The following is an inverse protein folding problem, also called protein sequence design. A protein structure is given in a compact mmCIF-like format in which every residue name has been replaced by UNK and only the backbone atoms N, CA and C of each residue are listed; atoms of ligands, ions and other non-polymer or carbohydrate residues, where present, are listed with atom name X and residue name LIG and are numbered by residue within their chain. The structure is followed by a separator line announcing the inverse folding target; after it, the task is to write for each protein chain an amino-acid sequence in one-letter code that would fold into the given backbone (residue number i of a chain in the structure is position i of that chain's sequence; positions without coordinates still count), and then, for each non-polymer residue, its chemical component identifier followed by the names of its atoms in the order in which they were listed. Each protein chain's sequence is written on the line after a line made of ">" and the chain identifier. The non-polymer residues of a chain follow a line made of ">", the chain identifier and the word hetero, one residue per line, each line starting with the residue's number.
data_IF_892177903521
#
_entry.id   IF_892177903521
#
_cell.length_a   1.000
_cell.length_b   1.000
_cell.length_c   1.000
_cell.angle_alpha   90.00
_cell.angle_beta   90.00
_cell.angle_gamma   90.00
#
_symmetry.space_group_name_H-M   'P 1'
#
loop_
_entity.id
_entity.type
_entity.pdbx_description
1 polymer ?
#
# COMPACT_ATOMS: atom_id res chain seq x y z
N UNK A 1 -19.86 -1.88 -18.77
CA UNK A 1 -19.17 -2.64 -17.50
C UNK A 1 -18.29 -1.74 -16.54
N UNK A 2 -18.40 -1.26 -15.38
CA UNK A 2 -17.14 -0.15 -14.91
C UNK A 2 -16.50 -0.71 -14.14
N UNK A 3 -15.34 0.69 -13.76
CA UNK A 3 -13.82 -0.13 -13.02
C UNK A 3 -13.78 -0.77 -11.83
N UNK A 4 -15.57 -0.57 -10.83
CA UNK A 4 -15.88 -0.73 -9.70
C UNK A 4 -16.63 -2.68 -9.93
N UNK A 5 -17.08 -2.58 -11.30
CA UNK A 5 -17.79 -3.54 -11.35
C UNK A 5 -16.95 -5.11 -11.55
N UNK A 6 -15.90 -4.43 -12.82
CA UNK A 6 -14.78 -5.27 -13.19
C UNK A 6 -13.45 -5.77 -11.98
N UNK A 7 -13.28 -4.72 -11.22
CA UNK A 7 -12.65 -5.43 -9.99
C UNK A 7 -13.19 -6.58 -9.39
N UNK A 8 -14.58 -6.40 -8.69
CA UNK A 8 -14.82 -7.68 -8.26
C UNK A 8 -14.98 -8.71 -8.81
N UNK A 9 -15.33 -8.96 -10.44
CA UNK A 9 -15.42 -9.68 -11.05
C UNK A 9 -14.33 -10.28 -11.24
N UNK A 10 -13.13 -9.70 -11.51
CA UNK A 10 -11.68 -10.06 -11.44
C UNK A 10 -11.35 -10.86 -10.19
N UNK A 11 -11.51 -10.14 -8.75
CA UNK A 11 -11.17 -11.03 -7.63
C UNK A 11 -12.09 -11.87 -7.17
N UNK A 12 -13.26 -11.95 -7.68
CA UNK A 12 -13.85 -13.76 -8.00
C UNK A 12 -13.51 -15.01 -8.67
N UNK A 13 -12.62 -14.12 -9.84
CA UNK A 13 -12.05 -14.86 -10.60
C UNK A 13 -13.08 -15.42 -11.87
N UNK A 14 -14.00 -14.28 -11.64
CA UNK A 14 -15.14 -14.67 -13.60
C UNK A 14 -14.72 -14.94 -14.53
N UNK A 15 -14.91 -15.40 -15.38
CA UNK A 15 -14.52 -15.64 -16.65
C UNK A 15 -15.11 -14.86 -17.55
N UNK A 16 -13.71 -13.52 -18.22
CA UNK A 16 -13.92 -12.76 -19.12
C UNK A 16 -14.32 -11.63 -18.02
N UNK A 17 -13.59 -11.56 -17.00
CA UNK A 17 -13.33 -10.56 -16.13
C UNK A 17 -12.05 -9.66 -16.68
N UNK A 18 -12.46 -8.35 -17.02
CA UNK A 18 -11.23 -7.30 -17.38
C UNK A 18 -10.55 -6.89 -16.46
N UNK A 19 -9.40 -6.72 -16.42
CA UNK A 19 -8.55 -6.34 -15.16
C UNK A 19 -9.13 -4.88 -15.47
N UNK A 20 -8.80 -3.77 -14.02
CA UNK A 20 -9.14 -2.43 -14.17
C UNK A 20 -7.45 -1.75 -14.92
N UNK A 21 -7.84 -0.96 -15.29
CA UNK A 21 -6.47 0.16 -15.96
C UNK A 21 -5.88 0.96 -14.74
N UNK A 22 -5.27 -0.23 -14.12
CA UNK A 22 -4.37 0.15 -13.14
C UNK A 22 -2.57 -0.09 -13.30
N UNK A 23 -2.19 0.39 -14.48
CA UNK A 23 -0.85 -0.26 -15.00
C UNK A 23 0.60 0.06 -14.24
N UNK A 24 0.34 0.95 -12.90
CA UNK A 24 1.40 1.33 -12.36
C UNK A 24 0.63 1.85 -10.51
N UNK A 25 1.49 1.91 -9.74
CA UNK A 25 0.86 2.61 -8.53
C UNK A 25 0.73 3.98 -8.20
N UNK A 26 1.35 4.59 -9.44
CA UNK A 26 1.29 6.24 -9.26
C UNK A 26 2.66 6.46 -10.13
N UNK A 27 2.70 7.87 -10.28
CA UNK A 27 3.86 8.89 -11.00
C UNK A 27 4.59 9.35 -10.10
N UNK A 28 5.78 9.12 -10.17
CA UNK A 28 7.22 10.32 -9.17
C UNK A 28 6.93 11.74 -10.08
N UNK A 29 6.82 12.65 -9.19
CA UNK A 29 6.70 13.92 -9.58
C UNK A 29 7.39 14.21 -11.33
N UNK A 30 8.95 13.90 -10.63
CA UNK A 30 9.78 14.02 -11.67
C UNK A 30 9.54 13.31 -12.35
N UNK A 31 9.16 11.84 -12.94
CA UNK A 31 8.53 11.58 -14.05
C UNK A 31 7.76 12.08 -14.61
N UNK A 32 6.52 12.50 -14.09
CA UNK A 32 5.57 13.62 -14.79
C UNK A 32 6.20 15.01 -15.24
N UNK A 33 7.11 15.37 -14.42
CA UNK A 33 8.28 16.53 -15.03
C UNK A 33 8.71 16.11 -15.92
N UNK A 34 9.53 15.10 -16.48
CA UNK A 34 9.93 14.71 -17.72
C UNK A 34 8.77 14.58 -18.49
N UNK A 35 8.23 14.15 -18.30
CA UNK A 35 7.24 13.85 -19.36
C UNK A 35 6.14 14.85 -20.05
N UNK A 36 6.06 16.23 -19.03
CA UNK A 36 5.82 16.88 -20.17
C UNK A 36 7.14 17.58 -21.19
N UNK A 37 7.99 17.23 -20.66
CA UNK A 37 9.21 17.67 -21.86
C UNK A 37 9.19 16.83 -23.19
N UNK A 38 8.65 15.80 -22.63
CA UNK A 38 8.62 14.89 -23.70
C UNK A 38 7.09 14.58 -24.54
N UNK A 39 5.86 15.60 -24.26
CA UNK A 39 4.66 15.39 -24.90
C UNK A 39 3.75 14.47 -24.08
N UNK A 40 3.57 14.95 -22.83
CA UNK A 40 2.26 14.71 -22.02
C UNK A 40 1.55 16.01 -22.01
N UNK A 41 0.31 16.03 -22.71
CA UNK A 41 -0.09 17.12 -22.60
C UNK A 41 -0.22 17.88 -20.74
N UNK A 42 -0.12 19.37 -20.72
CA UNK A 42 0.04 20.50 -19.50
C UNK A 42 -1.22 20.01 -18.78
N UNK A 43 -2.63 19.98 -19.51
CA UNK A 43 -3.74 20.66 -19.43
C UNK A 43 -4.58 19.02 -18.56
N UNK A 44 -3.54 17.58 -18.58
CA UNK A 44 -4.15 16.15 -18.21
C UNK A 44 -2.96 15.76 -17.32
N UNK A 45 -3.53 15.17 -15.75
CA UNK A 45 -2.69 14.31 -15.49
C UNK A 45 -2.28 13.05 -16.31
N UNK A 46 -1.07 12.22 -16.21
CA UNK A 46 -1.27 10.88 -16.65
C UNK A 46 -2.43 10.07 -16.47
N UNK A 47 -2.60 10.09 -15.56
CA UNK A 47 -4.07 9.16 -14.80
C UNK A 47 -5.02 9.60 -16.40
N UNK A 48 -5.62 10.80 -16.39
CA UNK A 48 -6.42 11.35 -17.37
C UNK A 48 -5.90 10.90 -19.22
N UNK A 49 -4.49 10.61 -18.88
CA UNK A 49 -3.85 10.88 -20.05
C UNK A 49 -4.22 9.20 -20.71
N UNK A 50 -3.98 8.77 -19.73
CA UNK A 50 -4.00 7.50 -19.89
C UNK A 50 -5.11 6.55 -19.70
N UNK A 51 -6.70 7.22 -19.30
CA UNK A 51 -7.41 6.19 -19.08
C UNK A 51 -7.37 5.49 -17.76
N UNK A 52 -6.34 5.61 -16.84
CA UNK A 52 -6.46 4.99 -15.81
C UNK A 52 -7.78 4.63 -14.99
N UNK A 53 -8.35 3.61 -14.76
CA UNK A 53 -9.73 3.52 -13.82
C UNK A 53 -9.42 3.84 -12.72
N UNK A 54 -10.73 4.72 -12.02
CA UNK A 54 -10.59 5.80 -11.33
C UNK A 54 -10.58 4.42 -9.75
N UNK A 55 -9.60 4.91 -9.03
CA UNK A 55 -10.01 4.18 -7.11
C UNK A 55 -9.38 5.09 -6.69
N UNK A 56 -10.73 5.15 -5.26
CA UNK A 56 -10.15 6.37 -4.25
C UNK A 56 -10.52 5.42 -2.85
N UNK A 57 -9.29 6.43 -1.86
CA UNK A 57 -9.32 5.98 -0.84
C UNK A 57 -10.07 6.64 -0.16
N UNK A 58 -10.79 5.97 1.14
CA UNK A 58 -11.98 6.92 1.93
C UNK A 58 -10.96 8.14 2.06
N UNK A 59 -11.98 9.91 2.51
CA UNK A 59 -11.01 10.76 2.66
C UNK A 59 -11.22 10.99 4.15
N UNK A 60 -10.55 10.11 4.84
CA UNK A 60 -10.53 10.25 6.12
C UNK A 60 -8.86 10.11 6.88
N UNK A 61 -8.73 10.64 7.91
CA UNK A 61 -7.47 10.12 9.01
C UNK A 61 -7.46 8.66 9.58
N UNK A 62 -7.73 7.49 8.65
CA UNK A 62 -7.66 6.13 9.20
C UNK A 62 -6.22 5.46 8.97
N UNK A 63 -5.20 6.01 8.45
CA UNK A 63 -3.88 5.97 8.66
C UNK A 63 -3.39 4.85 7.39
N UNK A 64 -2.18 5.09 6.88
CA UNK A 64 -1.75 4.23 5.63
C UNK A 64 -0.51 3.74 6.17
N UNK A 65 0.67 4.63 5.13
CA UNK A 65 1.74 3.93 5.65
C UNK A 65 2.60 4.97 6.84
N UNK A 66 1.38 5.38 7.75
CA UNK A 66 1.31 5.81 8.93
C UNK A 66 0.61 5.95 9.75
N UNK A 67 0.55 5.57 11.49
CA UNK A 67 -0.36 5.65 12.23
C UNK A 67 -1.40 6.98 12.15
N UNK A 68 -2.60 6.78 12.67
CA UNK A 68 -3.64 7.98 12.17
C UNK A 68 -3.75 8.86 13.62
N UNK A 69 -2.45 9.62 14.20
CA UNK A 69 -2.45 10.27 15.13
C UNK A 69 -3.41 11.50 15.24
N UNK A 70 -4.16 11.48 16.00
CA UNK A 70 -4.93 12.72 16.29
C UNK A 70 -5.10 13.45 17.88
N UNK A 71 -4.73 14.63 18.05
CA UNK A 71 -3.90 15.53 17.24
C UNK A 71 -2.57 14.68 16.40
N UNK A 72 -2.67 15.30 15.30
CA UNK A 72 -1.06 15.20 15.16
C UNK A 72 -0.07 15.49 16.10
N UNK A 73 1.12 15.27 15.91
CA UNK A 73 2.58 16.17 16.75
C UNK A 73 2.45 17.37 15.81
N UNK A 74 2.72 18.58 17.31
CA UNK A 74 2.94 19.53 16.23
C UNK A 74 5.00 19.30 15.47
N UNK A 75 4.56 20.18 14.43
CA UNK A 75 5.80 20.17 13.66
C UNK A 75 6.88 20.67 14.40
N UNK A 76 7.98 21.24 14.87
CA UNK A 76 9.12 21.55 15.43
C UNK A 76 10.04 21.59 14.62
N UNK A 77 10.69 22.72 14.56
CA UNK A 77 12.23 22.76 14.11
C UNK A 77 13.18 22.68 15.37
N UNK A 78 14.18 21.84 15.30
CA UNK A 78 14.64 21.89 16.20
C UNK A 78 16.40 22.55 15.86
N UNK A 79 16.57 22.00 14.43
CA UNK A 79 17.90 22.70 14.30
C UNK A 79 18.47 23.04 12.56
N UNK A 80 18.67 24.23 12.52
CA UNK A 80 18.89 24.81 11.10
C UNK A 80 20.45 25.12 10.47
N UNK A 81 21.14 24.39 9.45
CA UNK A 81 21.95 24.86 9.29
C UNK A 81 21.71 25.11 7.44
N UNK A 82 22.97 25.89 6.83
CA UNK A 82 22.70 26.20 5.50
C UNK A 82 22.37 24.75 4.77
N UNK A 83 22.55 23.87 5.12
CA UNK A 83 22.25 22.31 4.06
C UNK A 83 20.87 21.85 4.25
N UNK A 84 20.92 21.49 5.70
CA UNK A 84 20.16 20.74 6.11
C UNK A 84 18.91 21.78 7.06
N UNK A 85 17.88 20.83 7.66
CA UNK A 85 16.76 20.79 8.41
C UNK A 85 16.71 19.68 9.35
N UNK A 86 16.56 20.17 10.86
CA UNK A 86 16.67 18.98 11.62
C UNK A 86 14.83 19.47 12.09
N UNK A 87 13.96 18.34 12.06
CA UNK A 87 12.98 19.00 12.69
C UNK A 87 11.91 17.65 13.43
N UNK A 88 11.24 17.56 14.13
CA UNK A 88 9.84 16.93 14.33
C UNK A 88 8.61 16.98 13.46
N UNK A 89 8.50 15.94 13.02
CA UNK A 89 6.91 16.01 12.01
C UNK A 89 5.75 15.54 12.50
N UNK A 90 4.84 15.67 11.73
CA UNK A 90 3.49 15.30 12.31
C UNK A 90 3.25 13.93 13.17
N UNK A 91 4.57 13.02 12.66
CA UNK A 91 4.23 11.49 13.41
C UNK A 91 5.04 12.18 15.01
N UNK A 92 5.49 12.44 14.86
CA UNK A 92 6.76 12.54 16.71
C UNK A 92 7.91 12.04 16.03
N UNK A 93 8.67 11.59 13.95
CA UNK A 93 9.66 11.56 14.20
C UNK A 93 10.46 12.90 14.14
N UNK A 94 11.90 12.67 14.34
CA UNK A 94 12.92 13.25 14.85
C UNK A 94 13.78 13.36 13.24
N UNK A 95 13.52 13.89 11.99
CA UNK A 95 14.43 13.51 11.22
C UNK A 95 15.51 14.76 10.26
N UNK A 96 16.06 14.63 9.81
CA UNK A 96 17.42 15.23 9.30
C UNK A 96 16.77 14.86 7.36
N UNK A 97 16.65 16.53 6.87
CA UNK A 97 16.44 16.68 5.41
C UNK A 97 17.15 17.72 4.71
N UNK A 98 17.68 17.53 3.40
CA UNK A 98 18.49 18.45 2.73
C UNK A 98 17.32 19.78 2.44
N UNK A 99 17.87 20.89 2.79
CA UNK A 99 17.04 21.90 1.92
C UNK A 99 16.88 22.04 0.20
N UNK A 100 18.19 21.94 -0.20
CA UNK A 100 18.15 21.90 -1.62
C UNK A 100 17.15 20.93 -2.86
N UNK A 101 17.00 19.66 -2.11
CA UNK A 101 16.73 18.81 -2.91
C UNK A 101 15.93 17.61 -1.83
N UNK A 102 14.84 17.89 -0.93
CA UNK A 102 14.03 16.76 -0.26
C UNK A 102 13.37 16.44 -1.05
N UNK A 103 13.61 15.95 -2.72
CA UNK A 103 12.59 14.64 -2.84
C UNK A 103 13.67 13.60 -3.62
N UNK A 104 15.05 14.32 -3.75
CA UNK A 104 16.41 13.36 -4.38
C UNK A 104 16.53 12.57 -2.94
N UNK A 105 16.42 13.00 -1.69
CA UNK A 105 17.22 12.13 -0.98
C UNK A 105 16.63 11.60 -0.22
N UNK A 106 16.26 10.27 0.26
CA UNK A 106 15.70 9.95 1.57
C UNK A 106 16.40 11.05 2.97
N UNK A 107 15.53 10.94 3.75
CA UNK A 107 15.54 11.74 5.24
C UNK A 107 16.31 10.97 6.16
N UNK A 108 17.48 11.27 6.92
CA UNK A 108 18.21 10.70 8.32
C UNK A 108 17.25 10.82 9.31
N UNK A 109 16.75 9.34 9.56
CA UNK A 109 15.80 9.45 10.59
C UNK A 109 16.68 9.38 11.98
N UNK A 110 16.55 10.17 12.81
CA UNK A 110 17.56 10.43 14.30
C UNK A 110 16.37 10.01 15.30
N UNK A 111 15.05 10.02 15.65
CA UNK A 111 14.76 9.45 16.79
C UNK A 111 13.11 9.34 16.29
N UNK A 112 12.43 8.14 16.99
CA UNK A 112 11.23 7.88 16.65
C UNK A 112 10.68 8.36 18.08
N UNK A 113 9.28 8.09 18.07
CA UNK A 113 8.51 8.94 19.27
C UNK A 113 8.13 8.12 20.40
N UNK A 114 8.51 6.64 20.34
CA UNK A 114 8.48 5.86 21.05
C UNK A 114 9.91 5.03 21.51
N UNK A 115 10.11 4.92 22.72
CA UNK A 115 11.75 4.24 23.31
C UNK A 115 11.33 3.48 23.81
N UNK A 116 10.52 3.48 25.24
CA UNK A 116 10.35 2.64 26.08
C UNK A 116 8.56 2.91 26.43
N UNK A 117 8.05 2.01 27.28
CA UNK A 117 6.58 1.95 27.94
C UNK A 117 5.92 3.32 28.07
N UNK A 118 6.70 4.19 28.70
CA UNK A 118 6.70 5.55 29.02
C UNK A 118 5.97 6.15 27.85
N UNK A 119 6.75 6.48 26.85
CA UNK A 119 6.98 7.00 25.70
C UNK A 119 5.30 6.39 25.11
N UNK A 120 5.06 5.51 25.02
CA UNK A 120 3.75 4.96 24.75
C UNK A 120 2.68 5.01 25.63
N UNK A 121 2.85 5.05 26.53
CA UNK A 121 1.64 5.47 27.34
C UNK A 121 1.57 7.47 26.82
N UNK A 122 2.24 8.26 26.22
CA UNK A 122 2.32 9.62 26.65
C UNK A 122 1.19 9.50 25.49
N UNK A 123 1.89 8.50 24.18
CA UNK A 123 0.72 8.87 23.00
C UNK A 123 -0.53 8.19 22.91
N UNK A 124 -0.80 7.64 23.46
CA UNK A 124 -1.60 6.30 23.69
C UNK A 124 -3.35 7.22 23.20
N UNK A 125 -3.27 8.60 23.58
CA UNK A 125 -4.67 9.47 23.30
C UNK A 125 -4.75 10.09 22.22
N UNK A 126 -3.64 10.01 21.32
CA UNK A 126 -4.01 10.16 19.82
C UNK A 126 -3.74 9.27 18.71
N UNK A 127 -4.24 7.98 19.81
CA UNK A 127 -4.67 7.24 18.85
C UNK A 127 -5.51 6.41 19.58
N UNK A 128 -7.21 7.36 20.00
CA UNK A 128 -8.35 7.24 19.91
C UNK A 128 -9.22 6.75 19.18
N UNK A 129 -9.91 6.06 18.60
CA UNK A 129 -10.85 6.33 17.30
C UNK A 129 -12.32 6.98 18.24
N UNK A 130 -12.16 7.49 19.14
CA UNK A 130 -13.51 8.18 19.74
C UNK A 130 -13.25 10.02 19.50
N UNK A 131 -12.13 9.99 19.00
CA UNK A 131 -11.39 11.23 19.23
C UNK A 131 -12.08 11.96 18.33
N UNK A 132 -12.67 13.51 18.81
CA UNK A 132 -13.29 14.43 18.40
C UNK A 132 -13.28 14.74 17.03
N UNK A 133 -13.39 14.94 16.09
CA UNK A 133 -12.93 15.24 14.59
C UNK A 133 -12.80 14.41 13.86
N UNK A 134 -12.74 13.22 14.28
CA UNK A 134 -12.14 12.00 13.46
C UNK A 134 -12.93 11.45 12.21
N UNK A 135 -14.35 12.01 12.43
CA UNK A 135 -15.02 11.20 11.38
C UNK A 135 -15.55 12.04 10.58
N UNK A 136 -15.88 12.20 9.35
CA UNK A 136 -16.10 12.78 8.50
C UNK A 136 -17.99 13.15 8.86
N UNK A 137 -18.63 14.21 8.18
CA UNK A 137 -19.87 14.08 7.69
C UNK A 137 -20.44 12.75 7.28
N UNK A 138 -21.08 11.95 7.65
CA UNK A 138 -21.44 11.02 6.90
C UNK A 138 -22.23 10.83 5.85
N UNK A 139 -23.58 12.10 6.08
CA UNK A 139 -24.45 12.29 4.91
C UNK A 139 -23.54 13.18 3.93
N UNK A 140 -23.25 13.70 4.24
CA UNK A 140 -22.35 14.75 2.75
C UNK A 140 -21.64 13.81 2.30
N UNK A 141 -20.96 13.06 3.17
CA UNK A 141 -19.79 12.13 2.28
C UNK A 141 -20.16 10.70 1.16
N UNK A 142 -21.66 10.46 1.83
CA UNK A 142 -21.96 9.16 1.15
C UNK A 142 -22.42 10.07 -0.22
N UNK A 143 -22.96 11.18 -0.18
CA UNK A 143 -23.54 12.02 -1.51
C UNK A 143 -22.76 11.77 -2.25
N UNK A 144 -21.34 11.86 -1.96
CA UNK A 144 -20.29 11.89 -3.23
C UNK A 144 -20.12 10.77 -3.49
N UNK A 145 -20.63 9.26 -3.16
CA UNK A 145 -20.07 8.28 -3.68
C UNK A 145 -21.45 7.47 -4.17
N UNK A 146 -22.81 8.02 -4.24
CA UNK A 146 -23.92 7.30 -4.70
C UNK A 146 -23.39 7.56 -6.32
N UNK A 147 -23.59 5.88 -6.26
CA UNK A 147 -23.46 5.55 -8.07
C UNK A 147 -22.21 5.73 -8.50
N UNK A 148 -21.42 6.04 -7.92
CA UNK A 148 -19.83 5.22 -8.19
C UNK A 148 -19.56 4.54 -9.16
N UNK A 149 -18.50 4.80 -10.17
CA UNK A 149 -18.27 4.01 -10.53
C UNK A 149 -16.68 3.11 -10.50
N UNK A 150 -16.25 3.33 -9.50
CA UNK A 150 -14.72 2.78 -9.07
C UNK A 150 -14.49 2.11 -7.99
N UNK A 151 -13.75 1.32 -7.47
CA UNK A 151 -13.65 0.99 -6.10
C UNK A 151 -13.08 2.07 -5.25
N UNK A 152 -13.96 1.81 -3.90
CA UNK A 152 -13.68 2.90 -2.25
C UNK A 152 -12.54 1.79 -1.56
N UNK A 153 -11.48 2.30 -0.94
CA UNK A 153 -10.56 1.33 -0.12
C UNK A 153 -11.05 2.46 0.84
N UNK A 154 -10.76 1.86 2.56
CA UNK A 154 -10.15 2.19 3.76
C UNK A 154 -8.64 1.56 3.41
N UNK A 155 -7.42 2.50 4.36
CA UNK A 155 -6.60 2.47 4.74
C UNK A 155 -6.03 1.98 6.28
N UNK A 156 -5.29 1.01 6.21
CA UNK A 156 -4.62 0.77 7.06
C UNK A 156 -3.50 0.95 7.31
N UNK A 157 -2.66 1.17 8.51
CA UNK A 157 -1.52 0.94 9.05
C UNK A 157 -0.89 0.02 9.50
N UNK A 158 -0.37 -1.16 8.85
CA UNK A 158 -0.63 -2.68 9.41
C UNK A 158 0.26 -2.97 10.76
N UNK A 159 0.00 -3.56 11.53
CA UNK A 159 0.39 -4.74 12.72
C UNK A 159 2.38 -4.23 12.53
N UNK A 160 2.84 -4.93 11.54
CA UNK A 160 4.16 -4.41 11.92
C UNK A 160 4.24 -2.99 11.43
N UNK A 161 3.62 -2.48 10.34
CA UNK A 161 4.09 -0.84 10.18
C UNK A 161 3.78 -0.18 11.32
N UNK A 162 3.10 -0.07 11.88
CA UNK A 162 2.64 0.40 13.27
C UNK A 162 3.58 0.43 14.34
N UNK A 163 4.51 -0.32 14.87
CA UNK A 163 5.27 -0.68 15.61
C UNK A 163 6.86 0.41 15.15
N UNK A 164 7.20 -0.58 13.61
CA UNK A 164 7.71 0.13 13.40
C UNK A 164 7.74 1.80 12.61
N UNK A 165 6.67 2.28 12.64
CA UNK A 165 6.33 3.37 12.94
C UNK A 165 6.96 4.28 14.59
N UNK A 166 6.37 3.67 15.59
CA UNK A 166 6.59 4.23 16.80
C UNK A 166 8.27 4.16 16.77
N UNK A 167 9.00 3.14 16.62
CA UNK A 167 10.48 2.88 17.32
C UNK A 167 11.52 2.80 16.12
N UNK A 168 11.07 3.15 15.35
CA UNK A 168 12.04 2.58 13.71
C UNK A 168 12.69 1.50 13.72
N UNK A 169 13.11 0.72 12.89
CA UNK A 169 13.46 -0.51 12.24
C UNK A 169 14.69 -1.05 13.06
N UNK A 170 15.38 -0.71 13.31
CA UNK A 170 16.60 -1.22 14.17
C UNK A 170 16.12 -1.41 15.65
N UNK A 171 15.11 -0.57 16.56
CA UNK A 171 14.88 -0.70 17.64
C UNK A 171 13.63 -1.92 17.57
N UNK A 172 12.57 -1.61 17.33
CA UNK A 172 11.74 -2.80 16.71
C UNK A 172 12.21 -3.92 16.67
N UNK A 173 13.32 -4.41 15.81
CA UNK A 173 14.08 -6.23 15.98
C UNK A 173 14.70 -5.88 17.09
N UNK A 174 15.26 -5.39 18.02
CA UNK A 174 15.37 -5.39 19.43
C UNK A 174 14.06 -5.55 20.48
N UNK A 175 13.14 -5.10 20.37
CA UNK A 175 11.87 -4.69 21.12
C UNK A 175 10.76 -5.98 20.95
N UNK A 176 10.86 -6.75 19.79
CA UNK A 176 10.25 -8.76 19.63
C UNK A 176 10.67 -9.29 20.62
N UNK A 177 12.05 -9.34 21.06
CA UNK A 177 13.11 -10.00 22.24
C UNK A 177 12.84 -9.17 23.35
N UNK A 178 13.13 -7.91 23.83
CA UNK A 178 13.46 -7.32 24.90
C UNK A 178 12.34 -6.86 25.74
N UNK A 179 11.60 -6.06 24.85
CA UNK A 179 10.17 -6.03 26.23
C UNK A 179 8.70 -6.58 24.87
N UNK A 180 8.50 -7.91 24.89
CA UNK A 180 7.50 -8.32 23.90
C UNK A 180 5.79 -7.85 24.60
N UNK A 181 5.67 -7.60 25.80
CA UNK A 181 5.34 -7.54 26.28
C UNK A 181 4.45 -5.64 25.83
N UNK A 182 5.80 -4.87 25.73
CA UNK A 182 4.73 -3.29 25.03
C UNK A 182 4.55 -3.83 23.64
N UNK A 183 5.53 -4.67 22.61
CA UNK A 183 5.04 -5.02 21.67
C UNK A 183 3.11 -5.57 21.65
N UNK A 184 3.33 -6.47 22.46
CA UNK A 184 1.97 -6.79 22.55
C UNK A 184 0.68 -5.83 23.14
N UNK A 185 0.94 -5.01 23.78
CA UNK A 185 -0.02 -3.58 24.25
C UNK A 185 -0.10 -3.27 22.99
N UNK A 186 0.99 -2.77 22.11
CA UNK A 186 0.96 -1.79 21.44
C UNK A 186 -0.18 -2.87 19.62
N UNK A 187 0.12 -3.63 19.73
CA UNK A 187 -0.84 -4.54 18.56
C UNK A 187 -2.26 -4.88 19.49
N UNK A 188 -2.60 -5.13 20.61
CA UNK A 188 -3.81 -5.19 21.70
C UNK A 188 -4.58 -3.38 21.31
N UNK A 189 -3.71 -2.60 21.40
CA UNK A 189 -4.08 -1.32 21.22
C UNK A 189 -4.50 -1.11 19.42
N UNK A 190 -3.76 -1.33 18.61
CA UNK A 190 -3.77 -1.30 17.18
C UNK A 190 -4.87 -1.70 16.97
N UNK A 191 -5.30 -3.57 17.17
CA UNK A 191 -6.69 -3.99 17.35
C UNK A 191 -8.05 -3.79 17.78
N UNK A 192 -7.62 -2.77 18.55
CA UNK A 192 -9.02 -2.27 19.48
C UNK A 192 -9.02 -1.10 18.78
N UNK A 193 -8.03 0.13 18.26
CA UNK A 193 -8.28 0.86 17.72
C UNK A 193 -9.33 0.60 15.72
N UNK A 194 -8.45 -0.71 15.27
CA UNK A 194 -8.98 -0.52 14.50
C UNK A 194 -10.47 -1.50 14.18
N UNK A 195 -10.75 -1.98 15.08
CA UNK A 195 -12.10 -3.00 15.43
C UNK A 195 -12.88 -1.52 15.62
N UNK A 196 -13.07 -0.46 16.32
CA UNK A 196 -14.00 0.51 16.69
C UNK A 196 -13.55 1.79 15.97
N UNK A 197 -12.64 1.29 14.68
CA UNK A 197 -13.11 2.69 13.92
C UNK A 197 -13.37 2.45 12.59
N UNK A 198 -13.86 0.38 12.35
CA UNK A 198 -14.38 -0.21 11.07
C UNK A 198 -15.44 -0.03 12.01
N UNK A 199 -15.96 -0.07 13.50
CA UNK A 199 -17.58 0.07 13.65
C UNK A 199 -17.72 1.83 13.24
N UNK A 200 -17.45 2.29 13.34
CA UNK A 200 -17.84 3.72 12.89
C UNK A 200 -18.06 4.11 11.41
N UNK A 201 -17.70 3.30 10.59
CA UNK A 201 -16.78 3.74 9.56
C UNK A 201 -17.98 2.48 8.34
N UNK A 202 -17.83 1.51 8.69
CA UNK A 202 -18.37 0.13 7.53
C UNK A 202 -19.77 0.01 7.66
N UNK A 203 -20.68 0.95 8.72
CA UNK A 203 -22.07 1.01 8.63
C UNK A 203 -22.57 2.00 7.89
N UNK A 204 -21.75 3.53 8.06
CA UNK A 204 -21.83 4.19 6.97
C UNK A 204 -21.42 4.28 5.71
N UNK A 205 -20.33 3.91 4.95
CA UNK A 205 -20.17 4.01 3.62
C UNK A 205 -19.78 2.49 3.16
N UNK A 206 -20.29 2.21 2.22
CA UNK A 206 -20.12 0.61 1.22
C UNK A 206 -18.30 0.81 1.19
N UNK A 207 -17.83 -0.36 1.13
CA UNK A 207 -15.92 0.20 0.51
C UNK A 207 -15.75 -1.12 0.04
N UNK A 208 -14.87 -1.19 -1.16
CA UNK A 208 -14.84 -2.27 -1.93
C UNK A 208 -13.61 -2.98 -1.37
N UNK A 209 -13.01 -2.87 -0.96
CA UNK A 209 -11.41 -3.57 -0.42
C UNK A 209 -11.32 -2.53 0.87
N UNK A 210 -10.36 -3.54 1.52
CA UNK A 210 -9.32 -2.64 2.65
C UNK A 210 -8.20 -2.71 2.20
N UNK A 211 -7.24 -1.97 2.16
CA UNK A 211 -6.01 -2.12 1.57
C UNK A 211 -5.25 -1.86 3.10
N UNK A 212 -3.81 -2.88 3.84
CA UNK A 212 -3.34 -2.47 4.65
C UNK A 212 -2.23 -2.44 3.84
N UNK A 213 -1.52 -1.04 4.69
CA UNK A 213 -0.13 -1.14 4.21
C UNK A 213 1.14 -1.76 5.05
N UNK A 214 2.12 -2.50 4.22
CA UNK A 214 3.23 -2.98 5.53
C UNK A 214 3.89 -2.57 4.67
N UNK A 215 5.60 -2.54 5.19
CA UNK A 215 7.08 -2.60 4.37
C UNK A 215 8.10 -3.34 5.27
N UNK A 216 7.70 -4.59 5.35
CA UNK A 216 8.35 -5.41 6.39
C UNK A 216 9.08 -6.20 5.63
N UNK A 217 9.91 -6.30 4.39
CA UNK A 217 10.66 -7.02 3.77
C UNK A 217 11.39 -6.06 3.07
N UNK A 218 12.77 -6.68 2.87
CA UNK A 218 14.08 -6.52 2.16
C UNK A 218 14.02 -7.20 0.83
N UNK A 219 14.62 -7.33 0.03
CA UNK A 219 14.82 -7.80 -1.55
C UNK A 219 15.20 -9.19 -1.09
N UNK A 220 15.63 -9.56 -0.02
CA UNK A 220 16.43 -11.07 0.15
C UNK A 220 15.24 -11.79 1.08
N UNK A 221 14.65 -11.10 2.04
CA UNK A 221 14.01 -11.97 2.68
C UNK A 221 12.94 -10.82 3.62
N UNK A 222 11.69 -11.44 4.53
CA UNK A 222 11.24 -10.12 5.50
C UNK A 222 12.34 -9.96 6.72
N UNK A 223 12.00 -8.39 7.17
CA UNK A 223 12.64 -8.07 8.40
C UNK A 223 12.14 -8.28 9.78
N UNK A 224 11.00 -9.46 9.27
CA UNK A 224 10.46 -10.22 10.79
C UNK A 224 10.28 -12.16 10.06
N UNK A 225 10.96 -12.48 11.22
CA UNK A 225 10.65 -14.38 10.66
C UNK A 225 9.07 -14.32 11.00
N UNK A 226 8.99 -15.85 10.19
CA UNK A 226 7.59 -16.08 10.22
C UNK A 226 6.64 -16.91 12.03
N UNK A 227 8.27 -17.26 12.77
CA UNK A 227 7.34 -17.27 13.99
C UNK A 227 7.03 -16.00 14.91
N UNK A 228 8.04 -14.78 14.84
CA UNK A 228 7.11 -13.48 15.54
C UNK A 228 5.83 -13.05 14.73
N UNK A 229 5.90 -13.45 13.31
CA UNK A 229 4.56 -12.78 12.79
C UNK A 229 3.17 -14.00 13.35
N UNK A 230 3.55 -14.95 13.44
CA UNK A 230 2.56 -16.06 14.00
C UNK A 230 2.33 -15.44 15.43
N UNK A 231 3.11 -14.57 16.26
CA UNK A 231 2.99 -14.50 17.95
C UNK A 231 2.45 -13.21 17.56
N UNK A 232 3.01 -12.18 16.93
CA UNK A 232 2.79 -10.45 17.45
C UNK A 232 1.50 -10.06 16.04
N UNK A 233 1.28 -10.88 14.80
CA UNK A 233 0.74 -10.11 13.79
C UNK A 233 -0.74 -10.87 13.38
N UNK A 234 -0.48 -12.43 13.33
CA UNK A 234 -1.32 -13.37 12.80
C UNK A 234 -2.98 -13.35 13.77
N UNK A 235 -2.61 -13.43 14.86
CA UNK A 235 -3.80 -13.42 15.45
C UNK A 235 -4.42 -12.07 15.53
N UNK A 236 -3.84 -10.81 15.38
CA UNK A 236 -4.41 -9.54 15.19
C UNK A 236 -4.93 -9.42 13.63
N UNK A 237 -4.28 -9.66 13.00
CA UNK A 237 -4.90 -9.68 11.61
C UNK A 237 -6.15 -10.67 11.09
N UNK A 238 -5.81 -12.09 12.05
CA UNK A 238 -7.24 -12.82 11.52
C UNK A 238 -8.23 -12.15 12.36
N UNK A 239 -8.15 -11.71 13.82
CA UNK A 239 -9.29 -11.26 14.71
C UNK A 239 -10.01 -10.03 13.60
N UNK A 240 -8.88 -8.72 13.08
CA UNK A 240 -9.03 -7.90 12.76
C UNK A 240 -10.26 -8.04 10.81
N UNK A 241 -9.30 -8.79 10.11
CA UNK A 241 -9.91 -9.38 8.99
C UNK A 241 -11.28 -10.20 9.01
N UNK A 242 -11.33 -10.92 9.84
CA UNK A 242 -12.73 -11.46 10.53
C UNK A 242 -13.97 -10.40 10.54
N UNK A 243 -13.83 -9.04 11.87
CA UNK A 243 -14.26 -8.44 11.64
C UNK A 243 -15.12 -7.39 10.25
N UNK A 244 -13.73 -7.17 9.68
CA UNK A 244 -14.08 -6.28 8.58
C UNK A 244 -14.81 -7.14 7.78
N UNK A 245 -14.63 -8.49 7.66
CA UNK A 245 -15.60 -9.04 6.62
C UNK A 245 -16.99 -9.68 7.07
N UNK A 246 -17.17 -9.46 7.88
CA UNK A 246 -18.45 -9.43 9.29
C UNK A 246 -19.05 -8.45 8.73
N UNK A 247 -18.76 -7.39 8.12
CA UNK A 247 -19.59 -5.88 7.42
C UNK A 247 -19.70 -6.19 5.73
N UNK A 248 -19.24 -7.42 5.27
CA UNK A 248 -19.10 -7.74 3.86
C UNK A 248 -18.11 -7.29 3.26
N UNK A 249 -17.17 -6.58 3.15
CA UNK A 249 -15.92 -5.74 2.59
C UNK A 249 -15.02 -7.70 2.52
N UNK A 250 -15.08 -7.80 1.52
CA UNK A 250 -14.41 -9.35 0.95
C UNK A 250 -13.33 -9.06 0.40
N UNK A 251 -12.59 -8.06 -0.09
CA UNK A 251 -11.08 -7.96 -0.41
C UNK A 251 -10.28 -7.52 0.65
N UNK A 252 -9.38 -7.72 0.89
CA UNK A 252 -8.47 -7.24 2.04
C UNK A 252 -6.84 -7.49 1.06
N UNK A 253 -6.53 -6.51 0.75
CA UNK A 253 -5.23 -6.27 -0.07
C UNK A 253 -4.36 -6.27 1.04
N UNK A 254 -2.66 -6.70 0.96
CA UNK A 254 -1.59 -6.07 1.33
C UNK A 254 -0.92 -5.62 0.20
N UNK A 255 0.06 -4.17 0.61
CA UNK A 255 0.91 -3.67 0.34
C UNK A 255 1.88 -3.93 1.22
N UNK A 256 3.05 -4.72 0.58
CA UNK A 256 4.33 -5.19 1.20
C UNK A 256 5.37 -5.18 0.20
N UNK A 257 6.47 -3.99 0.04
CA UNK A 257 7.80 -4.34 -0.84
C UNK A 257 9.05 -5.48 -0.23
N UNK A 258 9.75 -5.82 -1.12
CA UNK A 258 10.88 -6.89 -0.76
C UNK A 258 10.02 -8.04 -1.17
N UNK A 259 10.72 -9.04 -0.77
CA UNK A 259 10.61 -11.08 -0.49
C UNK A 259 9.53 -11.35 0.31
N UNK A 260 8.23 -11.62 0.34
CA UNK A 260 7.01 -11.63 1.26
C UNK A 260 7.04 -13.45 1.16
N UNK A 261 7.45 -14.15 -0.12
CA UNK A 261 7.55 -15.55 0.07
C UNK A 261 7.43 -16.23 1.23
N UNK A 262 8.03 -16.18 2.41
CA UNK A 262 7.44 -16.79 3.73
C UNK A 262 6.89 -16.76 4.31
N UNK A 263 6.40 -15.42 4.09
CA UNK A 263 4.88 -14.60 4.75
C UNK A 263 3.80 -14.68 4.38
N UNK A 264 3.91 -14.68 2.78
CA UNK A 264 2.67 -15.11 1.94
C UNK A 264 1.68 -16.26 2.72
N UNK A 265 1.47 -17.42 2.42
CA UNK A 265 1.32 -18.20 3.53
C UNK A 265 0.58 -18.02 4.83
N UNK A 266 1.08 -17.00 5.47
CA UNK A 266 0.34 -16.19 7.31
C UNK A 266 -0.73 -15.61 6.44
N UNK A 267 -0.19 -14.57 5.54
CA UNK A 267 -1.13 -13.80 5.10
C UNK A 267 -2.46 -14.14 4.66
N UNK A 268 -2.22 -15.24 3.57
CA UNK A 268 -3.08 -15.99 3.28
C UNK A 268 -4.25 -16.97 4.47
N UNK A 269 -3.57 -17.35 5.29
CA UNK A 269 -4.38 -17.84 6.95
C UNK A 269 -4.89 -16.45 6.94
N UNK A 270 -4.35 -15.68 7.64
CA UNK A 270 -4.97 -14.32 8.14
C UNK A 270 -6.50 -13.87 7.64
N UNK A 271 -6.78 -14.07 5.65
CA UNK A 271 -7.44 -13.81 5.10
C UNK A 271 -7.85 -13.10 4.50
N UNK A 272 -6.08 -12.40 4.12
CA UNK A 272 -5.31 -11.94 2.95
C UNK A 272 -5.69 -12.69 1.65
N UNK A 273 -5.94 -11.72 0.45
CA UNK A 273 -6.52 -12.03 -0.43
C UNK A 273 -6.35 -11.08 -2.00
N UNK A 274 -5.53 -10.52 -1.43
CA UNK A 274 -5.05 -9.27 -2.62
C UNK A 274 -3.61 -8.94 -1.97
N UNK A 275 -2.53 -9.12 -2.57
CA UNK A 275 -1.12 -8.83 -2.60
C UNK A 275 -1.00 -7.99 -3.89
N UNK A 276 0.15 -6.75 -3.35
CA UNK A 276 0.99 -5.88 -4.09
C UNK A 276 2.46 -5.64 -3.36
N UNK A 277 3.44 -5.18 -4.46
CA UNK A 277 3.68 -5.13 -5.68
C UNK A 277 4.27 -6.01 -6.50
N UNK A 278 4.20 -7.07 -5.51
CA UNK A 278 5.36 -8.10 -6.39
C UNK A 278 6.39 -7.47 -6.73
N UNK A 279 7.57 -7.30 -5.71
CA UNK A 279 8.72 -6.57 -6.13
C UNK A 279 10.01 -7.86 -7.00
N UNK A 280 10.08 -7.38 -8.50
CA UNK A 280 10.68 -8.24 -9.27
C UNK A 280 12.17 -8.23 -9.13
N UNK A 281 12.72 -7.14 -8.84
CA UNK A 281 14.01 -7.14 -7.87
C UNK A 281 14.15 -8.11 -6.37
N UNK A 282 13.33 -8.05 -5.69
CA UNK A 282 13.00 -9.28 -4.59
C UNK A 282 12.75 -10.63 -4.97
N UNK A 283 12.72 -10.92 -6.24
CA UNK A 283 12.33 -12.44 -6.70
C UNK A 283 11.08 -12.81 -6.42
N UNK A 284 10.06 -11.72 -6.26
CA UNK A 284 8.75 -11.89 -6.00
C UNK A 284 7.87 -12.18 -7.71
N UNK A 285 8.23 -13.34 -8.21
CA UNK A 285 7.77 -13.51 -9.55
C UNK A 285 6.48 -14.08 -9.65
N UNK A 286 5.68 -13.30 -9.67
CA UNK A 286 4.03 -13.09 -9.61
C UNK A 286 3.38 -14.86 -10.63
N UNK A 287 4.34 -15.52 -11.27
CA UNK A 287 3.76 -16.42 -12.44
C UNK A 287 4.43 -17.70 -11.05
N UNK A 288 5.47 -17.78 -10.49
CA UNK A 288 5.49 -18.45 -9.65
C UNK A 288 4.47 -18.30 -8.67
N UNK A 289 4.18 -17.58 -8.09
CA UNK A 289 3.21 -17.31 -7.05
C UNK A 289 1.98 -17.55 -7.35
N UNK A 290 1.48 -17.40 -8.57
CA UNK A 290 0.08 -17.93 -8.99
C UNK A 290 -0.28 -19.41 -9.53
N UNK A 291 1.49 -20.15 -9.50
CA UNK A 291 1.52 -21.56 -9.94
C UNK A 291 1.26 -22.35 -7.97
N UNK A 292 2.05 -21.46 -7.37
CA UNK A 292 1.68 -22.18 -6.05
C UNK A 292 0.86 -21.61 -5.08
N UNK A 293 -0.02 -20.65 -5.33
CA UNK A 293 -0.94 -20.36 -4.23
C UNK A 293 -2.64 -20.67 -5.36
N UNK A 294 -2.33 -20.81 -6.34
CA UNK A 294 -3.79 -20.81 -7.66
C UNK A 294 -4.95 -19.82 -7.47
N UNK A 295 -6.02 -19.90 -6.90
CA UNK A 295 -6.82 -18.77 -7.08
C UNK A 295 -7.02 -18.74 -5.36
N UNK A 296 -6.42 -18.67 -4.56
CA UNK A 296 -6.25 -18.21 -3.31
C UNK A 296 -5.70 -16.73 -2.72
N UNK A 297 -4.98 -16.23 -3.91
CA UNK A 297 -4.74 -14.85 -3.84
C UNK A 297 -4.98 -14.08 -5.17
N UNK A 298 -5.41 -12.74 -5.48
CA UNK A 298 -5.10 -12.18 -6.05
C UNK A 298 -4.00 -11.22 -6.57
N UNK A 299 -3.51 -11.34 -7.70
CA UNK A 299 -1.95 -10.44 -7.69
C UNK A 299 -2.34 -8.90 -8.42
N UNK A 300 -1.52 -8.02 -8.04
CA UNK A 300 -1.81 -6.85 -8.34
C UNK A 300 -0.05 -6.21 -8.11
N UNK A 301 0.36 -6.30 -9.62
CA UNK A 301 1.85 -5.43 -9.84
C UNK A 301 2.51 -6.89 -10.79
N UNK A 302 3.93 -6.82 -10.51
CA UNK A 302 4.91 -8.34 -10.82
C UNK A 302 5.29 -7.62 -12.17
N UNK A 303 5.11 -6.72 -12.90
CA UNK A 303 6.28 -6.05 -13.63
C UNK A 303 7.18 -5.29 -13.86
N UNK A 304 8.54 -5.89 -13.99
CA UNK A 304 9.76 -5.17 -13.36
C UNK A 304 9.43 -4.18 -14.45
N UNK A 305 9.84 -2.64 -13.33
CA UNK A 305 9.65 -0.94 -14.07
C UNK A 305 11.11 -0.90 -14.41
N UNK A 306 12.16 -1.52 -14.13
CA UNK A 306 13.60 -1.40 -14.52
C UNK A 306 13.55 -1.98 -16.47
N UNK A 307 12.77 -2.87 -16.57
CA UNK A 307 12.27 -3.17 -18.17
C UNK A 307 12.55 -1.85 -18.76
N UNK A 308 11.55 -1.52 -18.69
CA UNK A 308 10.61 -0.21 -18.95
C UNK A 308 11.71 1.10 -19.31
N UNK A 309 12.95 1.03 -18.19
CA UNK A 309 13.98 2.20 -19.11
C UNK A 309 14.81 1.73 -20.13
N UNK A 310 14.54 0.38 -20.15
CA UNK A 310 15.29 -0.46 -21.34
C UNK A 310 15.21 -0.41 -22.74
N UNK A 311 13.63 -0.05 -23.01
CA UNK A 311 13.26 0.22 -24.02
C UNK A 311 12.23 -0.92 -25.02
N UNK A 312 11.95 -0.96 -25.88
CA UNK A 312 10.41 -1.50 -26.11
C UNK A 312 10.84 -3.18 -25.99
N UNK A 313 11.98 -3.50 -26.46
CA UNK A 313 12.43 -4.75 -26.65
C UNK A 313 12.36 -5.40 -25.30
N UNK A 314 12.86 -4.79 -24.34
CA UNK A 314 12.89 -5.03 -23.01
C UNK A 314 11.31 -5.31 -22.20
N UNK A 315 10.73 -3.87 -22.44
CA UNK A 315 9.21 -4.17 -22.14
C UNK A 315 8.44 -5.11 -23.22
N UNK A 316 8.64 -5.32 -24.10
CA UNK A 316 8.02 -6.92 -24.88
C UNK A 316 8.27 -7.88 -23.85
N UNK A 317 9.78 -8.00 -23.96
CA UNK A 317 9.65 -9.46 -23.32
C UNK A 317 9.80 -9.23 -21.85
N UNK A 318 9.57 -8.53 -20.97
CA UNK A 318 8.89 -8.54 -19.44
C UNK A 318 7.76 -8.67 -20.07
N UNK A 319 6.77 -7.79 -20.54
CA UNK A 319 5.48 -8.22 -20.19
C UNK A 319 4.75 -9.52 -20.95
N UNK A 320 4.99 -9.85 -21.75
CA UNK A 320 4.96 -11.13 -22.48
C UNK A 320 5.08 -12.53 -22.01
N UNK A 321 6.34 -12.56 -21.15
CA UNK A 321 6.87 -13.62 -20.12
C UNK A 321 6.25 -13.69 -18.96
N UNK A 322 5.28 -13.18 -18.67
CA UNK A 322 4.34 -12.94 -17.50
C UNK A 322 2.75 -13.00 -17.27
N UNK A 323 2.40 -11.40 -18.36
CA UNK A 323 1.60 -10.84 -18.35
C UNK A 323 0.32 -12.42 -18.74
N UNK A 324 0.90 -12.92 -20.42
CA UNK A 324 -0.30 -13.50 -21.11
C UNK A 324 -1.06 -15.02 -20.26
N UNK A 325 0.14 -15.39 -19.15
CA UNK A 325 -0.08 -16.85 -18.38
C UNK A 325 -1.17 -16.12 -17.06
N UNK A 326 -0.86 -14.82 -16.48
CA UNK A 326 -1.38 -14.60 -15.46
C UNK A 326 -2.84 -14.10 -15.94
N UNK A 327 -3.18 -12.97 -17.20
CA UNK A 327 -4.20 -12.89 -17.83
C UNK A 327 -5.14 -13.95 -17.46
N UNK A 328 -4.71 -15.54 -18.18
CA UNK A 328 -5.66 -16.62 -18.86
C UNK A 328 -6.10 -17.71 -16.77
N UNK A 329 -4.88 -17.12 -16.34
CA UNK A 329 -5.59 -17.54 -14.83
C UNK A 329 -6.46 -17.04 -14.27
N UNK A 330 -6.77 -15.68 -14.63
CA UNK A 330 -7.64 -14.98 -13.97
C UNK A 330 -6.92 -13.97 -12.37
N UNK A 331 -7.36 -13.33 -11.69
CA UNK A 331 -7.48 -12.93 -10.56
C UNK A 331 -6.01 -12.07 -10.40
N UNK A 332 -5.27 -11.17 -11.88
CA UNK A 332 -4.26 -10.40 -11.97
C UNK A 332 -4.51 -9.15 -12.63
N UNK A 333 -4.35 -8.19 -11.79
CA UNK A 333 -4.16 -6.68 -12.25
C UNK A 333 -2.60 -5.96 -12.92
N UNK A 334 -2.46 -6.21 -14.03
CA UNK A 334 -1.41 -6.10 -15.00
C UNK A 334 -1.15 -4.82 -14.07
N UNK A 335 0.47 -4.98 -13.63
CA UNK A 335 1.10 -3.02 -13.81
C UNK A 335 2.38 -3.38 -13.39
N UNK A 336 2.90 -2.68 -13.21
CA UNK A 336 4.62 -2.73 -12.96
C UNK A 336 4.74 -2.35 -11.64
N UNK A 337 5.66 -3.14 -10.91
CA UNK A 337 5.98 -3.72 -9.45
C UNK A 337 6.59 -2.36 -8.64
N UNK A 338 5.86 -1.22 -8.80
CA UNK A 338 5.78 -0.07 -7.98
C UNK A 338 5.29 1.26 -8.76
N UNK A 339 5.97 2.61 -7.94
CA UNK A 339 4.81 3.80 -8.71
C UNK A 339 6.16 4.03 -10.30
N UNK A 340 5.73 4.65 -10.97
CA UNK A 340 6.62 4.59 -12.05
C UNK A 340 7.57 5.55 -12.35
N UNK A 341 9.15 5.11 -12.43
CA UNK A 341 10.23 5.79 -11.74
C UNK A 341 10.90 7.01 -12.81
N UNK A 342 11.75 7.87 -13.03
CA UNK A 342 11.98 9.16 -13.77
C UNK A 342 12.73 8.73 -14.54
N UNK A 343 13.60 7.34 -14.70
CA UNK A 343 14.38 6.75 -15.89
C UNK A 343 13.25 6.19 -16.91
N UNK A 344 11.89 5.74 -16.53
CA UNK A 344 11.46 5.19 -17.90
C UNK A 344 10.75 6.83 -18.92
N UNK A 345 11.04 6.94 -19.91
CA UNK A 345 10.24 7.43 -20.79
C UNK A 345 8.86 7.52 -21.08
N UNK A 346 8.06 8.83 -21.85
CA UNK A 346 6.77 8.95 -21.95
C UNK A 346 6.53 7.70 -23.15
N UNK A 347 7.02 7.84 -24.47
CA UNK A 347 7.25 7.02 -25.27
C UNK A 347 7.01 5.00 -24.78
N UNK A 348 8.16 4.70 -23.88
CA UNK A 348 8.53 3.94 -23.37
C UNK A 348 7.33 3.33 -22.37
N UNK A 349 6.41 4.20 -21.75
CA UNK A 349 5.50 4.13 -21.14
C UNK A 349 4.02 3.91 -21.73
N UNK A 350 3.91 4.48 -22.60
CA UNK A 350 3.23 4.70 -23.94
C UNK A 350 2.67 3.32 -24.06
N UNK A 351 4.26 2.77 -25.15
CA UNK A 351 4.30 1.57 -25.65
C UNK A 351 4.06 0.37 -24.38
N UNK A 352 4.19 0.15 -23.44
CA UNK A 352 4.04 -0.28 -22.32
C UNK A 352 2.95 -0.64 -22.31
N UNK A 353 2.13 0.56 -22.17
CA UNK A 353 0.46 0.26 -21.58
C UNK A 353 -0.33 -0.02 -23.13
N UNK A 354 -0.03 0.35 -24.01
CA UNK A 354 -0.41 -0.15 -25.26
C UNK A 354 -0.36 -2.11 -25.44
N UNK A 355 0.48 -2.29 -25.36
CA UNK A 355 0.72 -3.64 -25.26
C UNK A 355 0.15 -4.66 -24.56
N UNK A 356 0.42 -3.96 -22.78
CA UNK A 356 -0.75 -5.00 -22.12
C UNK A 356 -2.16 -4.42 -22.25
N UNK A 357 -2.81 -3.53 -22.79
CA UNK A 357 -3.63 -3.59 -23.08
C UNK A 357 -4.45 -4.71 -24.04
N UNK A 358 -3.47 -4.19 -25.31
CA UNK A 358 -3.59 -5.24 -26.86
C UNK A 358 -3.55 -6.76 -25.93
N UNK A 359 -3.00 -7.23 -24.73
CA UNK A 359 -2.94 -8.59 -24.59
C UNK A 359 -4.68 -9.01 -23.91
N UNK A 360 -4.93 -7.66 -23.16
CA UNK A 360 -6.06 -7.86 -22.09
C UNK A 360 -7.89 -7.87 -23.44
N UNK A 361 -7.42 -7.86 -24.39
CA UNK A 361 -8.38 -7.39 -25.31
C UNK A 361 -8.44 -8.61 -26.20
N UNK A 362 -7.20 -9.52 -26.07
CA UNK A 362 -7.01 -10.77 -26.81
C UNK A 362 -7.74 -12.06 -25.84
N UNK A 363 -8.39 -11.95 -25.00
CA UNK A 363 -8.78 -12.85 -23.67
C UNK A 363 -10.04 -12.84 -23.34
#
# INVERSE_FOLDING_TARGET
>A
MNARGNFHRLCRFEKGARPPRWETLGFWDETVRRWRREGLPEDKTPEEYFEMDRRDFLPMNSGFTRPPFLPPFEKETIKEDERTVVYRDEFGVIRRERKDDPQLSMPQWLEFPVKDRKDWEEIKSRLDPDSPGRYPDWEKLRQSFDNRNFPLCLTICGAYGTPRNLFGEERLAYMYYDDPDLITDIQNHWLWFYKRLCDHVLPNIELDYVLIWEDMAFKTAPLISPDLFKRFMLPYYEELIDHIKGYGVKWIMVDSDGDNRVLLPLFIQAGVNVFMPFEIAANMDPVSIRKEYGRNLVIFGGIDKRALSRGRAAIEEEVTSRVPYLLVTGGYIPGIDHSTPPDVSFDNYRYFVELVRDLVEKI
#
